data_IF_187222305423
#
_entry.id   IF_187222305423
#
_cell.length_a   1.000
_cell.length_b   1.000
_cell.length_c   1.000
_cell.angle_alpha   90.00
_cell.angle_beta   90.00
_cell.angle_gamma   90.00
#
_symmetry.space_group_name_H-M   'P 1'
#
loop_
_entity.id
_entity.type
_entity.pdbx_description
1 polymer ?
#
# COMPACT_ATOMS: atom_id res chain seq x y z
N UNK A 1 -32.02 29.86 -11.82
CA UNK A 1 -31.48 29.95 -10.73
C UNK A 1 -30.59 28.76 -10.10
N UNK A 2 -29.54 28.39 -11.14
CA UNK A 2 -28.69 27.43 -10.88
C UNK A 2 -27.34 27.74 -9.96
N UNK A 3 -27.37 28.87 -9.69
CA UNK A 3 -25.69 29.47 -9.04
C UNK A 3 -25.67 29.57 -7.31
N UNK A 4 -27.21 29.57 -6.94
CA UNK A 4 -27.46 29.37 -5.58
C UNK A 4 -27.01 28.05 -5.09
N UNK A 5 -27.25 26.95 -5.73
CA UNK A 5 -27.35 25.91 -5.40
C UNK A 5 -25.69 25.09 -5.25
N UNK A 6 -25.14 25.54 -6.77
CA UNK A 6 -23.67 24.94 -6.70
C UNK A 6 -23.03 25.79 -5.62
N UNK A 7 -22.98 27.06 -5.14
CA UNK A 7 -22.27 27.89 -4.03
C UNK A 7 -22.68 26.67 -2.75
N UNK A 8 -23.97 26.74 -2.75
CA UNK A 8 -24.58 26.55 -1.32
C UNK A 8 -23.67 24.98 -0.97
N UNK A 9 -23.49 24.11 -1.70
CA UNK A 9 -22.50 22.96 -1.75
C UNK A 9 -20.80 23.34 -1.68
N UNK A 10 -20.86 24.46 -2.11
CA UNK A 10 -19.04 24.68 -1.73
C UNK A 10 -18.73 25.15 -0.45
N UNK A 11 -20.38 25.10 0.22
CA UNK A 11 -19.98 25.81 1.86
C UNK A 11 -20.88 24.09 3.33
N UNK A 12 -21.25 23.67 2.39
CA UNK A 12 -21.91 22.30 3.22
C UNK A 12 -20.20 21.35 3.94
N UNK A 13 -20.66 20.78 5.26
CA UNK A 13 -19.88 20.66 6.41
C UNK A 13 -18.17 20.59 5.96
N UNK A 14 -17.28 21.03 6.14
CA UNK A 14 -15.92 21.57 5.78
C UNK A 14 -15.16 20.17 6.34
N UNK A 15 -16.17 19.28 7.30
CA UNK A 15 -15.50 18.32 8.49
C UNK A 15 -16.43 17.02 8.64
N UNK A 16 -16.58 16.08 8.44
CA UNK A 16 -17.14 15.06 8.81
C UNK A 16 -16.18 14.51 9.81
N UNK A 17 -16.79 13.41 11.02
CA UNK A 17 -16.22 12.70 11.54
C UNK A 17 -16.83 11.15 11.66
N UNK A 18 -15.98 10.10 11.61
CA UNK A 18 -16.44 8.80 11.76
C UNK A 18 -15.68 7.50 12.37
N UNK A 19 -16.47 7.07 12.85
CA UNK A 19 -15.82 6.24 14.38
C UNK A 19 -15.44 4.82 13.63
N UNK A 20 -14.23 4.27 13.95
CA UNK A 20 -13.29 3.04 13.41
C UNK A 20 -14.02 1.78 14.77
N UNK A 21 -14.54 0.78 14.01
CA UNK A 21 -15.04 -0.29 14.74
C UNK A 21 -13.56 -0.98 16.03
N UNK A 22 -13.69 -1.06 17.19
CA UNK A 22 -12.78 -1.45 18.43
C UNK A 22 -12.08 -2.45 17.53
N UNK A 23 -12.55 -3.58 16.46
CA UNK A 23 -11.88 -4.66 16.23
C UNK A 23 -10.85 -4.50 15.04
N UNK A 24 -10.53 -3.16 14.57
CA UNK A 24 -10.21 -2.46 13.65
C UNK A 24 -8.56 -1.88 13.79
N UNK A 25 -7.92 -2.54 14.16
CA UNK A 25 -5.78 -1.86 13.72
C UNK A 25 -5.94 -1.06 13.20
N UNK A 26 -5.45 0.05 13.43
CA UNK A 26 -5.68 1.56 12.70
C UNK A 26 -3.94 1.16 11.94
N UNK A 27 -3.10 0.79 11.96
CA UNK A 27 -1.85 0.37 11.12
C UNK A 27 -2.55 -0.65 9.78
N UNK A 28 -3.50 -1.19 10.03
CA UNK A 28 -4.08 -2.27 9.14
C UNK A 28 -4.81 -0.63 7.74
N UNK A 29 -5.67 0.03 8.81
CA UNK A 29 -6.88 0.97 8.13
C UNK A 29 -5.93 1.69 7.44
N UNK A 30 -4.66 2.41 7.96
CA UNK A 30 -3.68 3.39 7.52
C UNK A 30 -2.52 2.72 6.70
N UNK A 31 -2.36 1.79 6.61
CA UNK A 31 -1.73 0.75 5.88
C UNK A 31 -0.58 1.78 6.08
N UNK A 32 1.40 0.47 5.31
CA UNK A 32 2.24 0.68 5.48
C UNK A 32 2.79 2.86 4.49
N UNK A 33 2.76 3.08 5.29
CA UNK A 33 3.79 4.38 4.28
C UNK A 33 2.19 4.67 3.84
N UNK A 34 1.19 4.79 4.56
CA UNK A 34 -0.33 5.91 4.10
C UNK A 34 -0.99 4.95 2.79
N UNK A 35 -0.46 3.75 2.51
CA UNK A 35 -0.70 3.02 1.22
C UNK A 35 -2.16 2.93 0.67
N UNK A 36 -3.27 3.27 2.09
CA UNK A 36 -4.60 2.54 2.11
C UNK A 36 -5.04 4.12 1.79
N UNK A 37 -5.03 4.95 2.31
CA UNK A 37 -5.57 6.08 3.00
C UNK A 37 -5.22 7.19 1.61
N UNK A 38 -4.02 7.22 1.20
CA UNK A 38 -3.01 8.42 0.94
C UNK A 38 -4.22 8.11 -0.47
N UNK A 39 -4.47 6.78 -1.63
CA UNK A 39 -4.95 7.10 -2.54
C UNK A 39 -6.29 7.95 -2.82
N UNK A 40 -6.95 7.34 -1.18
CA UNK A 40 -8.62 8.07 -1.32
C UNK A 40 -8.39 9.63 -1.10
N UNK A 41 -7.43 9.87 -0.09
CA UNK A 41 -7.38 11.30 -0.20
C UNK A 41 -6.92 11.99 -1.85
N UNK A 42 -6.16 11.60 -1.98
CA UNK A 42 -5.77 11.71 -3.82
C UNK A 42 -6.94 11.57 -4.59
N UNK A 43 -8.19 10.99 -4.74
CA UNK A 43 -8.99 10.88 -5.61
C UNK A 43 -10.19 11.23 -5.37
N UNK A 44 -10.50 11.83 -3.97
CA UNK A 44 -11.60 12.97 -3.21
C UNK A 44 -11.04 14.07 -3.16
N UNK A 45 -9.68 14.28 -3.34
CA UNK A 45 -9.28 15.55 -2.76
C UNK A 45 -9.50 15.94 -1.27
N UNK A 46 -9.81 14.70 -0.64
CA UNK A 46 -10.05 15.08 1.36
C UNK A 46 -8.51 15.04 1.92
N UNK A 47 -9.14 15.97 3.25
CA UNK A 47 -7.66 15.42 4.11
C UNK A 47 -8.25 14.61 5.03
N UNK A 48 -7.48 13.35 5.35
CA UNK A 48 -8.19 12.92 6.12
C UNK A 48 -7.41 12.20 6.98
N UNK A 49 -7.52 12.39 8.38
CA UNK A 49 -6.71 12.49 9.86
C UNK A 49 -7.52 11.09 10.52
N UNK A 50 -6.88 10.14 11.30
CA UNK A 50 -6.85 9.10 12.12
C UNK A 50 -6.70 9.89 13.42
N UNK A 51 -7.84 10.20 14.24
CA UNK A 51 -7.73 10.23 15.81
C UNK A 51 -7.71 9.22 16.79
N UNK A 52 -5.87 8.79 17.41
CA UNK A 52 -5.78 7.61 17.74
C UNK A 52 -6.17 7.86 19.29
N UNK A 53 -6.56 8.77 19.86
CA UNK A 53 -6.46 9.24 21.44
C UNK A 53 -8.06 9.47 21.43
N UNK A 54 -8.92 8.84 20.53
CA UNK A 54 -10.73 9.00 20.82
C UNK A 54 -10.61 7.68 21.17
N UNK A 55 -12.07 7.33 22.12
CA UNK A 55 -12.29 6.23 22.31
C UNK A 55 -13.81 6.13 22.24
N UNK A 56 -14.32 5.92 20.94
CA UNK A 56 -13.79 4.88 20.12
C UNK A 56 -12.77 5.94 19.12
N UNK A 57 -11.78 5.32 18.53
CA UNK A 57 -10.83 5.90 17.48
C UNK A 57 -11.80 6.50 16.18
N UNK A 58 -11.31 7.37 15.79
CA UNK A 58 -12.16 8.11 14.72
C UNK A 58 -11.50 8.92 13.46
N UNK A 59 -11.85 8.64 12.32
CA UNK A 59 -11.39 9.18 11.30
C UNK A 59 -11.93 10.79 11.21
N UNK A 60 -11.32 11.50 10.90
CA UNK A 60 -11.39 13.18 10.56
C UNK A 60 -11.69 12.98 9.13
N UNK A 61 -12.26 13.79 8.03
CA UNK A 61 -12.58 13.96 6.77
C UNK A 61 -12.49 15.48 6.52
N UNK A 62 -12.31 16.19 5.90
CA UNK A 62 -12.19 17.22 5.62
C UNK A 62 -12.09 17.39 3.97
N UNK A 63 -12.51 19.18 3.37
CA UNK A 63 -12.45 19.22 2.10
C UNK A 63 -10.96 19.54 2.10
N UNK A 64 -9.77 19.20 1.25
CA UNK A 64 -8.79 20.00 1.45
C UNK A 64 -8.93 21.24 0.27
N UNK A 65 -8.80 22.28 0.52
CA UNK A 65 -9.46 23.71 -0.37
C UNK A 65 -7.84 24.00 -1.46
N UNK A 66 -6.37 23.33 -1.03
CA UNK A 66 -5.77 23.46 -1.43
C UNK A 66 -5.73 22.85 -3.13
N UNK A 67 -6.68 21.52 -3.08
CA UNK A 67 -7.25 21.07 -3.96
C UNK A 67 -7.87 21.73 -4.85
N UNK A 68 -8.07 21.96 -6.21
CA UNK A 68 -9.00 22.36 -6.89
C UNK A 68 -9.19 21.58 -8.44
N UNK A 69 -9.86 21.63 -8.89
CA UNK A 69 -9.77 20.47 -10.40
C UNK A 69 -11.36 19.96 -10.97
N UNK A 70 -11.68 20.40 -12.11
CA UNK A 70 -12.46 19.09 -12.16
C UNK A 70 -12.64 17.87 -12.57
N UNK A 71 -11.31 17.14 -12.07
CA UNK A 71 -11.51 15.49 -11.56
C UNK A 71 -11.94 15.43 -10.63
N UNK A 72 -12.41 16.29 -9.40
CA UNK A 72 -12.56 15.34 -8.15
C UNK A 72 -14.45 15.51 -8.24
N UNK A 73 -14.45 14.76 -7.36
CA UNK A 73 -15.61 14.03 -7.52
C UNK A 73 -16.53 15.23 -6.89
N UNK A 74 -18.25 15.43 -7.39
CA UNK A 74 -19.04 16.45 -7.14
C UNK A 74 -19.03 16.62 -5.20
N UNK A 75 -19.55 15.48 -4.52
CA UNK A 75 -19.74 15.23 -3.53
C UNK A 75 -18.16 14.41 -2.96
N UNK A 76 -17.28 15.23 -2.55
CA UNK A 76 -16.25 14.99 -2.37
C UNK A 76 -16.08 14.38 -0.98
N UNK A 77 -16.54 14.81 0.20
CA UNK A 77 -16.79 13.68 1.56
C UNK A 77 -17.64 12.44 1.34
N UNK A 78 -18.90 12.42 0.58
CA UNK A 78 -19.39 11.55 0.52
C UNK A 78 -18.60 10.37 0.22
N UNK A 79 -18.23 10.66 -1.25
CA UNK A 79 -16.92 10.10 -1.95
C UNK A 79 -15.91 9.41 -0.95
N UNK A 80 -15.38 9.89 -0.07
CA UNK A 80 -14.39 9.74 1.15
C UNK A 80 -15.34 8.65 1.78
N UNK A 81 -16.23 9.02 2.62
CA UNK A 81 -17.15 8.03 3.66
C UNK A 81 -17.21 6.79 2.88
N UNK A 82 -17.49 6.52 2.00
CA UNK A 82 -17.54 5.50 0.96
C UNK A 82 -16.92 4.32 0.57
N UNK A 83 -15.50 5.09 0.45
CA UNK A 83 -14.56 4.53 0.48
C UNK A 83 -13.81 4.30 1.48
N UNK A 84 -13.51 5.24 2.75
CA UNK A 84 -13.73 4.72 3.87
C UNK A 84 -14.23 3.00 4.29
N UNK A 85 -15.45 3.26 4.17
CA UNK A 85 -16.38 1.98 4.87
C UNK A 85 -16.25 1.01 4.03
N UNK A 86 -16.17 0.94 2.72
CA UNK A 86 -15.88 -0.24 1.47
C UNK A 86 -14.09 -0.25 2.10
N UNK A 87 -13.09 0.30 2.67
CA UNK A 87 -12.00 -0.73 3.44
C UNK A 87 -12.02 -1.05 4.33
N UNK A 88 -12.67 -0.30 5.19
CA UNK A 88 -13.11 -0.91 6.80
C UNK A 88 -13.51 -2.37 6.65
N UNK A 89 -14.61 -2.59 5.86
CA UNK A 89 -15.48 -3.99 5.53
C UNK A 89 -14.75 -4.73 4.85
N UNK A 90 -13.59 -4.52 4.04
CA UNK A 90 -12.38 -5.07 3.46
C UNK A 90 -11.19 -5.52 4.80
N UNK A 91 -11.02 -4.80 5.43
CA UNK A 91 -10.35 -5.22 6.61
C UNK A 91 -11.17 -5.98 7.43
N UNK A 92 -12.18 -6.30 7.74
CA UNK A 92 -12.91 -7.00 8.23
C UNK A 92 -13.14 -8.32 8.06
N UNK A 93 -13.55 -8.00 6.77
CA UNK A 93 -13.37 -9.16 6.09
C UNK A 93 -12.22 -10.37 5.77
N UNK A 94 -11.19 -9.66 5.82
CA UNK A 94 -10.17 -10.06 5.56
C UNK A 94 -9.51 -11.09 6.97
N UNK A 95 -9.68 -10.12 8.52
CA UNK A 95 -9.46 -10.36 9.79
C UNK A 95 -10.30 -11.97 10.12
N UNK A 96 -11.52 -12.11 10.02
CA UNK A 96 -12.30 -13.18 9.97
C UNK A 96 -11.82 -14.28 9.64
N UNK A 97 -11.41 -14.33 7.67
CA UNK A 97 -10.52 -15.36 7.35
C UNK A 97 -9.53 -15.89 7.89
N UNK A 98 -8.39 -14.84 8.56
CA UNK A 98 -7.32 -15.11 9.29
C UNK A 98 -7.19 -16.13 10.32
N UNK A 99 -8.38 -15.36 10.75
CA UNK A 99 -8.68 -16.09 12.47
C UNK A 99 -9.28 -17.87 12.11
N UNK A 100 -10.24 -17.90 11.00
CA UNK A 100 -10.32 -19.11 10.70
C UNK A 100 -9.55 -19.99 10.51
N UNK A 101 -8.73 -19.71 9.29
CA UNK A 101 -6.98 -20.35 9.01
C UNK A 101 -6.20 -20.26 9.66
N UNK A 102 -6.27 -19.61 11.10
CA UNK A 102 -5.40 -19.90 11.86
C UNK A 102 -5.76 -21.08 12.84
N UNK A 103 -6.78 -21.46 13.37
CA UNK A 103 -7.73 -21.96 14.33
C UNK A 103 -7.36 -23.47 13.50
N UNK A 104 -7.58 -23.39 11.76
CA UNK A 104 -7.55 -24.26 11.51
C UNK A 104 -5.88 -25.36 11.86
N UNK A 105 -5.45 -24.54 11.44
CA UNK A 105 -3.71 -24.83 11.71
C UNK A 105 -2.96 -25.36 12.96
N UNK A 106 -3.83 -24.70 14.11
CA UNK A 106 -3.67 -25.32 15.01
C UNK A 106 -4.29 -26.01 15.22
N UNK A 107 -5.22 -26.34 14.86
CA UNK A 107 -6.03 -27.83 14.79
C UNK A 107 -5.27 -29.10 14.24
N UNK A 108 -4.72 -28.79 13.46
CA UNK A 108 -4.10 -29.53 12.50
C UNK A 108 -2.32 -30.28 13.12
N UNK A 109 -2.09 -29.20 13.72
CA UNK A 109 -0.59 -29.26 14.80
C UNK A 109 -1.17 -29.65 16.11
N UNK A 110 -2.19 -29.89 16.69
CA UNK A 110 -2.53 -30.19 17.84
C UNK A 110 -2.52 -32.39 17.50
N UNK A 111 -3.29 -32.11 16.45
CA UNK A 111 -3.67 -33.79 16.14
C UNK A 111 -2.10 -34.26 15.90
N UNK A 112 -1.18 -33.73 15.35
CA UNK A 112 0.11 -34.42 15.13
C UNK A 112 1.03 -34.64 16.42
N UNK A 113 0.73 -35.64 17.29
CA UNK A 113 1.81 -35.68 18.39
C UNK A 113 2.87 -36.44 18.34
N UNK A 114 3.91 -36.21 17.35
CA UNK A 114 4.90 -36.59 17.52
C UNK A 114 5.88 -35.15 17.21
N UNK A 115 7.00 -35.32 18.72
CA UNK A 115 7.38 -34.37 19.05
C UNK A 115 8.98 -34.96 18.58
N UNK A 116 9.95 -34.62 17.35
CA UNK A 116 11.49 -34.76 16.68
C UNK A 116 11.74 -33.20 17.48
N UNK A 117 12.39 -32.96 18.11
CA UNK A 117 13.44 -32.33 18.19
C UNK A 117 14.00 -32.22 17.28
N UNK A 118 14.58 -31.01 16.43
CA UNK A 118 15.38 -30.69 15.40
C UNK A 118 16.48 -30.28 16.20
N UNK A 119 17.65 -31.17 16.44
CA UNK A 119 19.28 -30.36 16.63
C UNK A 119 19.33 -29.05 15.92
N UNK A 120 19.92 -28.17 16.74
CA UNK A 120 20.21 -27.03 16.09
C UNK A 120 21.55 -28.01 15.47
N UNK A 121 21.89 -27.58 14.11
CA UNK A 121 22.88 -28.01 13.32
C UNK A 121 23.76 -26.85 13.55
N UNK A 122 25.30 -27.18 14.81
CA UNK A 122 26.00 -26.45 15.08
C UNK A 122 27.59 -26.31 14.21
N UNK A 123 27.21 -25.49 13.50
CA UNK A 123 28.56 -25.48 12.91
C UNK A 123 29.72 -24.89 13.83
N UNK A 124 30.43 -25.97 13.92
CA UNK A 124 31.66 -25.84 14.95
C UNK A 124 32.81 -25.55 13.67
N UNK A 125 33.11 -24.16 14.14
CA UNK A 125 34.54 -23.93 13.62
C UNK A 125 35.54 -24.75 14.18
N UNK A 126 36.10 -25.35 12.71
CA UNK A 126 37.80 -25.87 13.15
C UNK A 126 38.58 -25.62 12.15
N UNK A 127 39.54 -24.50 12.77
CA UNK A 127 41.14 -24.37 12.20
C UNK A 127 41.41 -25.84 12.20
N UNK A 128 41.89 -25.81 11.37
CA UNK A 128 43.44 -26.33 10.77
C UNK A 128 43.75 -26.72 9.38
N UNK A 129 44.82 -26.15 9.15
CA UNK A 129 45.54 -26.10 7.70
C UNK A 129 45.45 -27.50 7.21
N UNK A 130 45.06 -27.49 5.65
CA UNK A 130 45.88 -28.58 4.85
C UNK A 130 46.02 -27.70 3.34
N UNK A 131 46.36 -27.01 3.03
CA UNK A 131 46.57 -26.56 1.83
C UNK A 131 46.43 -27.67 0.46
N UNK A 132 46.10 -27.52 -0.71
CA UNK A 132 46.67 -28.20 -1.93
C UNK A 132 45.56 -27.36 -2.59
N UNK A 133 45.83 -26.24 -3.38
CA UNK A 133 45.80 -25.73 -4.82
C UNK A 133 44.53 -25.83 -5.82
N UNK A 134 44.18 -24.16 -6.13
CA UNK A 134 43.84 -23.50 -7.38
C UNK A 134 43.47 -24.32 -8.49
N UNK A 135 42.30 -24.37 -8.87
CA UNK A 135 42.32 -22.97 -10.37
C UNK A 135 40.98 -21.76 -9.95
N UNK A 136 41.66 -21.01 -10.40
CA UNK A 136 41.25 -20.07 -10.51
C UNK A 136 40.06 -19.72 -11.68
N UNK A 137 38.98 -19.62 -11.41
CA UNK A 137 38.05 -18.64 -11.91
C UNK A 137 38.52 -17.13 -12.29
N UNK A 138 38.71 -16.64 -13.30
CA UNK A 138 38.68 -15.63 -13.33
C UNK A 138 37.76 -14.99 -13.66
N UNK A 139 36.80 -13.78 -12.82
CA UNK A 139 35.93 -12.69 -12.85
C UNK A 139 36.63 -12.14 -14.45
N UNK A 140 35.69 -12.62 -15.34
CA UNK A 140 36.04 -11.58 -16.46
C UNK A 140 35.29 -10.36 -16.73
N UNK A 141 36.15 -9.24 -16.34
CA UNK A 141 34.78 -7.80 -16.31
C UNK A 141 34.87 -8.05 -17.83
N UNK A 142 33.53 -6.94 -17.93
CA UNK A 142 33.22 -6.54 -19.29
C UNK A 142 32.60 -5.02 -18.65
N UNK A 143 33.10 -3.98 -18.78
CA UNK A 143 32.38 -2.69 -18.07
C UNK A 143 32.06 -2.23 -19.86
N UNK A 144 30.60 -2.51 -19.90
CA UNK A 144 30.39 -1.20 -21.19
C UNK A 144 29.11 -0.30 -20.90
N UNK A 145 29.96 0.93 -20.59
CA UNK A 145 29.31 2.18 -20.50
C UNK A 145 28.81 2.51 -21.62
N UNK A 146 28.16 3.46 -21.41
CA UNK A 146 27.34 4.44 -22.64
C UNK A 146 26.53 3.84 -23.66
N UNK A 147 25.44 4.29 -24.36
CA UNK A 147 24.91 6.07 -24.30
C UNK A 147 23.73 6.27 -24.57
N UNK A 148 22.58 7.04 -23.91
CA UNK A 148 21.40 7.90 -24.79
C UNK A 148 21.73 8.03 -26.11
N UNK A 149 21.05 7.98 -27.06
CA UNK A 149 21.23 8.99 -28.12
C UNK A 149 19.09 8.97 -28.93
N UNK A 150 18.93 10.25 -28.52
CA UNK A 150 17.91 10.89 -29.38
C UNK A 150 18.48 11.61 -30.84
N UNK A 151 17.76 11.25 -31.80
CA UNK A 151 17.89 11.93 -33.18
C UNK A 151 16.93 12.13 -33.76
N UNK A 152 16.24 13.40 -34.32
CA UNK A 152 14.98 13.55 -35.03
C UNK A 152 15.25 13.67 -36.67
N UNK A 153 14.34 12.98 -37.03
CA UNK A 153 13.74 13.31 -38.67
C UNK A 153 14.81 13.54 -39.76
N UNK A 154 14.61 12.50 -40.97
CA UNK A 154 14.81 13.51 -42.46
C UNK A 154 14.04 12.53 -43.44
N UNK A 155 13.11 13.49 -43.87
CA UNK A 155 12.42 12.86 -45.40
C UNK A 155 12.78 12.44 -46.34
N UNK A 156 13.12 11.95 -47.54
CA UNK A 156 13.02 11.67 -48.84
C UNK A 156 12.38 11.18 -49.92
N UNK A 157 11.80 11.90 -50.90
CA UNK A 157 11.04 11.60 -51.94
C UNK A 157 11.59 10.48 -52.84
N UNK A 158 11.28 9.77 -53.26
CA UNK A 158 10.98 8.80 -54.66
C UNK A 158 10.53 9.55 -55.55
N UNK A 159 11.06 9.65 -56.98
CA UNK A 159 10.19 9.97 -58.29
C UNK A 159 10.77 8.95 -58.70
N UNK A 160 10.18 8.07 -59.15
CA UNK A 160 10.03 7.43 -60.88
C UNK A 160 9.94 7.84 -62.22
N UNK A 161 10.77 7.37 -62.96
CA UNK A 161 11.04 7.87 -64.42
C UNK A 161 9.54 7.79 -65.12
#
# INVERSE_FOLDING_TARGET
METKVQNSIRYSPILTIIEIPKDIVIGQLIGSNGRNLKPIMKKTGTLIHVIDDANPTQIKIEINKKRVGNNLPVNRIDEAIYQINMLLEYIEIRNRRRETEREEKNARISNNGNHQYATPRNHKDRDSKEEKKRINQKMLHTTKTRQSRNKVSRNHMNYNN
#
